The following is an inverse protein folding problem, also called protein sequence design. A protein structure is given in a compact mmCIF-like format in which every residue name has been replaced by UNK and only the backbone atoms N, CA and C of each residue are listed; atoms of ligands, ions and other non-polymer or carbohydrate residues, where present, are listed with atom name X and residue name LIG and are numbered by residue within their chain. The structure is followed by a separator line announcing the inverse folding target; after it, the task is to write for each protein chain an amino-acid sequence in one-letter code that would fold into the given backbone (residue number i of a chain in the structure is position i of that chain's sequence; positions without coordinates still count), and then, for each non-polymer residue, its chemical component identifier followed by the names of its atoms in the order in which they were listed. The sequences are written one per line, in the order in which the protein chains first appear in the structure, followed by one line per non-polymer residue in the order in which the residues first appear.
data_IF_286632016160
#
_entry.id   IF_286632016160
#
_cell.length_a   1.000
_cell.length_b   1.000
_cell.length_c   1.000
_cell.angle_alpha   90.00
_cell.angle_beta   90.00
_cell.angle_gamma   90.00
#
_symmetry.space_group_name_H-M   'P 1'
#
loop_
_entity.id
_entity.type
_entity.pdbx_description
1 polymer ?
#
# COMPACT_ATOMS: atom_id res chain seq x y z
N UNK A 1 7.48 -4.08 -18.17
CA UNK A 1 6.52 -3.25 -17.76
C UNK A 1 6.38 -4.59 -16.74
N UNK A 2 6.53 -5.30 -15.35
CA UNK A 2 6.20 -6.20 -14.73
C UNK A 2 4.25 -5.77 -14.56
N UNK A 3 3.39 -6.78 -15.19
CA UNK A 3 1.98 -6.54 -14.94
C UNK A 3 1.69 -6.57 -13.38
N UNK A 4 1.09 -5.70 -12.96
CA UNK A 4 0.88 -5.42 -11.10
C UNK A 4 -0.07 -6.53 -11.17
N UNK A 5 -0.91 -6.85 -11.59
CA UNK A 5 -1.66 -8.13 -12.07
C UNK A 5 -0.97 -9.57 -11.33
N UNK A 6 0.18 -9.68 -11.42
CA UNK A 6 0.95 -10.94 -11.00
C UNK A 6 0.98 -11.10 -9.38
N UNK A 7 1.56 -10.03 -8.82
CA UNK A 7 1.94 -10.30 -7.84
C UNK A 7 0.40 -10.08 -6.91
N UNK A 8 -0.24 -8.76 -6.90
CA UNK A 8 -1.61 -9.14 -6.33
C UNK A 8 -2.36 -10.44 -6.32
N UNK A 9 -2.45 -10.77 -7.29
CA UNK A 9 -3.17 -12.37 -7.77
C UNK A 9 -2.10 -13.15 -6.65
N UNK A 10 -0.93 -13.18 -6.53
CA UNK A 10 -0.22 -14.46 -5.77
C UNK A 10 -0.77 -14.38 -4.33
N UNK A 11 -0.62 -12.64 -3.90
CA UNK A 11 -1.02 -12.26 -2.58
C UNK A 11 -2.72 -12.73 -2.10
N UNK A 12 -3.26 -12.75 -3.25
CA UNK A 12 -4.60 -13.39 -3.23
C UNK A 12 -4.68 -14.96 -2.61
N UNK A 13 -4.11 -15.26 -3.59
CA UNK A 13 -4.24 -16.91 -3.57
C UNK A 13 -3.48 -17.50 -2.01
N UNK A 14 -2.41 -16.42 -1.58
CA UNK A 14 -1.37 -17.01 -0.35
C UNK A 14 -2.59 -16.70 0.58
N UNK A 15 -3.20 -15.29 0.86
CA UNK A 15 -4.39 -14.82 1.83
C UNK A 15 -5.51 -15.99 2.31
N UNK A 16 -6.26 -16.79 0.68
CA UNK A 16 -7.05 -17.71 0.43
C UNK A 16 -6.77 -19.00 1.01
N UNK A 17 -5.45 -19.50 0.67
CA UNK A 17 -4.76 -20.43 1.54
C UNK A 17 -4.99 -20.48 2.85
N UNK A 18 -4.13 -19.85 3.50
CA UNK A 18 -4.45 -18.90 4.73
C UNK A 18 -5.56 -19.01 5.69
N UNK A 19 -6.46 -18.96 4.94
CA UNK A 19 -7.96 -18.70 5.32
C UNK A 19 -7.91 -17.18 6.01
N UNK A 20 -7.29 -16.64 5.66
CA UNK A 20 -7.12 -14.82 6.19
C UNK A 20 -8.40 -14.06 5.56
N UNK A 21 -9.07 -13.21 6.28
CA UNK A 21 -10.48 -12.87 5.98
C UNK A 21 -10.09 -11.41 5.53
N UNK A 22 -10.01 -11.45 4.02
CA UNK A 22 -9.30 -10.17 3.25
C UNK A 22 -10.05 -8.86 2.67
N UNK A 23 -9.92 -7.80 2.88
CA UNK A 23 -10.68 -6.66 2.23
C UNK A 23 -9.51 -6.21 1.06
N UNK A 24 -9.48 -6.07 0.00
CA UNK A 24 -8.81 -5.88 -1.46
C UNK A 24 -9.62 -3.99 -1.26
N UNK A 25 -8.95 -2.91 -0.73
CA UNK A 25 -9.09 -1.48 -1.27
C UNK A 25 -8.18 -0.83 -2.24
N UNK A 26 -8.90 -0.09 -3.39
CA UNK A 26 -8.04 0.66 -3.52
C UNK A 26 -8.45 1.68 -3.24
N UNK A 27 -7.17 2.59 -2.81
CA UNK A 27 -6.87 3.78 -1.76
C UNK A 27 -7.54 5.16 -2.89
N UNK A 28 -7.26 4.91 -4.39
CA UNK A 28 -7.63 6.10 -4.81
C UNK A 28 -8.87 5.99 -5.46
N UNK A 29 -9.60 5.03 -5.41
CA UNK A 29 -11.08 5.34 -5.85
C UNK A 29 -11.75 5.28 -4.35
N UNK A 30 -11.81 4.44 -3.63
CA UNK A 30 -12.74 4.21 -2.43
C UNK A 30 -13.03 5.84 -1.22
N UNK A 31 -13.83 5.75 -0.67
CA UNK A 31 -14.18 7.11 0.30
C UNK A 31 -13.01 6.86 1.52
N UNK A 32 -12.79 8.05 1.88
CA UNK A 32 -11.67 8.28 2.69
C UNK A 32 -12.27 7.51 4.26
N UNK A 33 -13.63 7.89 4.56
CA UNK A 33 -14.26 6.75 5.61
C UNK A 33 -13.85 5.27 5.65
N UNK A 34 -14.33 4.87 4.26
CA UNK A 34 -14.38 3.46 4.69
C UNK A 34 -12.84 2.81 4.48
N UNK A 35 -11.96 3.49 4.11
CA UNK A 35 -10.53 3.05 3.88
C UNK A 35 -10.07 3.04 5.60
N UNK A 36 -10.65 4.18 6.19
CA UNK A 36 -10.70 4.19 7.69
C UNK A 36 -10.64 2.97 8.50
N UNK A 37 -12.15 3.01 8.20
CA UNK A 37 -12.94 1.69 8.65
C UNK A 37 -12.61 0.28 8.61
N UNK A 38 -12.29 0.19 7.35
CA UNK A 38 -11.06 -1.27 7.01
C UNK A 38 -10.31 -1.07 7.93
N UNK A 39 -9.16 -0.61 8.02
CA UNK A 39 -8.07 -0.16 8.78
C UNK A 39 -7.99 -0.43 9.87
N UNK A 40 -8.82 0.03 10.59
CA UNK A 40 -9.78 -0.21 12.40
C UNK A 40 -9.98 -1.56 12.85
N UNK A 41 -10.24 -1.97 11.29
CA UNK A 41 -10.88 -3.68 11.61
C UNK A 41 -9.90 -4.63 11.08
N UNK A 42 -8.35 -4.38 10.56
CA UNK A 42 -7.73 -5.30 10.09
C UNK A 42 -6.54 -5.35 11.27
N UNK A 43 -6.07 -6.68 11.12
CA UNK A 43 -4.66 -6.92 12.16
C UNK A 43 -3.30 -6.78 11.25
N UNK A 44 -4.09 -6.46 9.63
CA UNK A 44 -2.50 -6.77 8.93
C UNK A 44 -2.91 -5.59 7.68
N UNK A 45 -1.64 -5.12 6.72
CA UNK A 45 -2.31 -4.37 5.92
C UNK A 45 -1.13 -4.49 5.13
N UNK A 46 -1.35 -4.85 3.71
CA UNK A 46 -0.84 -5.36 2.74
C UNK A 46 -0.37 -4.09 2.05
N UNK A 47 0.54 -3.88 1.58
CA UNK A 47 0.71 -2.59 0.33
C UNK A 47 1.29 -3.16 -0.71
N UNK A 48 0.49 -3.69 -1.79
CA UNK A 48 1.04 -3.99 -3.25
C UNK A 48 1.79 -3.29 -4.10
N UNK A 49 3.51 -3.18 -4.57
CA UNK A 49 4.22 -3.09 -5.53
C UNK A 49 3.91 -1.70 -6.53
N UNK A 50 4.51 -1.52 -6.96
CA UNK A 50 4.23 -0.47 -8.59
C UNK A 50 4.63 0.28 -8.70
N UNK A 51 4.30 1.90 -8.37
CA UNK A 51 5.15 2.65 -8.81
C UNK A 51 5.20 3.53 -7.84
N UNK A 52 6.30 3.58 -7.02
CA UNK A 52 6.58 4.69 -5.68
C UNK A 52 6.26 5.84 -5.57
N UNK A 53 6.55 6.86 -6.54
CA UNK A 53 5.99 7.95 -6.26
C UNK A 53 4.65 8.08 -6.24
N UNK A 54 3.78 7.55 -7.02
CA UNK A 54 2.08 7.57 -6.92
C UNK A 54 1.69 7.11 -5.51
N UNK A 55 2.15 5.47 -5.11
CA UNK A 55 1.74 5.15 -4.07
C UNK A 55 1.45 6.18 -2.69
N UNK A 56 3.23 6.58 -2.61
CA UNK A 56 3.16 7.87 -1.98
C UNK A 56 2.31 8.89 -1.61
N UNK A 57 1.83 9.42 -2.68
CA UNK A 57 0.82 10.06 -3.40
C UNK A 57 -0.67 9.94 -2.97
N UNK A 58 -0.68 9.01 -3.07
CA UNK A 58 -2.35 8.71 -2.93
C UNK A 58 -1.98 8.50 -1.47
N UNK A 59 -1.62 7.18 -0.74
CA UNK A 59 -1.46 7.85 0.79
C UNK A 59 -1.69 8.70 1.25
N UNK A 60 -0.74 9.81 0.74
CA UNK A 60 -1.06 10.82 1.69
C UNK A 60 -2.36 11.72 1.13
N UNK A 61 -2.64 11.24 0.02
CA UNK A 61 -3.61 12.52 -0.43
C UNK A 61 -5.01 11.56 -0.03
N UNK A 62 -4.98 10.60 0.36
CA UNK A 62 -6.04 9.76 1.09
C UNK A 62 -5.98 10.15 2.96
N UNK A 63 -4.66 10.16 3.28
CA UNK A 63 -4.38 10.26 4.59
C UNK A 63 -4.69 8.72 5.53
N UNK A 64 -4.29 7.91 4.37
CA UNK A 64 -4.38 6.15 5.07
C UNK A 64 -2.79 6.32 5.34
N UNK A 65 -1.92 6.76 5.12
CA UNK A 65 -0.65 6.82 5.50
C UNK A 65 -0.52 7.19 7.28
N UNK A 66 -1.29 7.90 7.46
CA UNK A 66 -1.45 8.50 9.22
C UNK A 66 -2.52 7.07 9.89
N UNK A 67 -3.51 6.40 9.32
CA UNK A 67 -4.25 5.97 9.54
C UNK A 67 -3.55 4.34 9.90
N UNK A 68 -2.79 4.24 8.51
CA UNK A 68 -1.96 2.82 8.82
C UNK A 68 -0.77 2.83 9.83
N UNK A 69 -0.20 4.39 9.88
CA UNK A 69 0.78 3.72 11.29
C UNK A 69 -0.13 3.89 12.62
N UNK A 70 -1.00 4.89 12.59
CA UNK A 70 -1.81 4.53 14.09
C UNK A 70 -2.54 3.31 14.14
N UNK A 71 -2.53 2.66 13.38
CA UNK A 71 -3.03 1.40 13.65
C UNK A 71 -1.92 0.19 13.85
N UNK A 72 -0.35 0.38 13.27
CA UNK A 72 0.56 0.00 13.43
C UNK A 72 1.13 -0.21 15.03
N UNK A 73 0.99 1.57 15.86
CA UNK A 73 1.44 1.55 16.86
C UNK A 73 0.26 0.54 18.14
N UNK A 74 -0.97 0.19 17.84
CA UNK A 74 -1.44 -0.82 18.00
C UNK A 74 -1.26 -2.16 18.10
N UNK A 75 -0.39 -2.40 17.17
CA UNK A 75 -0.14 -3.87 17.03
C UNK A 75 -0.50 -4.40 15.56
N UNK A 76 -1.01 -3.32 14.62
CA UNK A 76 -1.03 -4.10 13.24
C UNK A 76 0.04 -4.08 12.84
N UNK A 77 0.26 -5.55 11.76
CA UNK A 77 1.37 -5.54 11.26
C UNK A 77 1.17 -4.71 9.51
N UNK A 78 2.59 -4.65 9.44
CA UNK A 78 2.51 -4.30 7.80
C UNK A 78 3.58 -4.70 6.92
N UNK A 79 2.98 -5.27 5.74
CA UNK A 79 3.07 -6.04 4.86
C UNK A 79 3.70 -5.03 3.41
N UNK A 80 5.07 -4.74 3.15
CA UNK A 80 5.45 -3.90 1.64
C UNK A 80 5.59 -4.81 0.79
N UNK A 81 5.32 -5.02 -0.25
CA UNK A 81 6.14 -5.61 -1.26
C UNK A 81 6.81 -4.47 -1.99
N UNK A 82 7.76 -4.74 -2.42
CA UNK A 82 8.36 -3.89 -3.93
C UNK A 82 8.31 -2.61 -3.91
N UNK A 83 8.18 -1.88 -4.67
CA UNK A 83 8.06 -0.33 -4.29
C UNK A 83 6.71 0.02 -2.89
N UNK A 84 6.19 -0.71 -2.59
CA UNK A 84 5.61 -0.54 -1.19
C UNK A 84 6.82 -0.32 0.11
N UNK A 85 7.63 -1.37 -0.11
CA UNK A 85 8.68 -1.34 1.33
C UNK A 85 9.70 0.25 1.15
N UNK A 86 9.67 0.32 -0.34
CA UNK A 86 10.49 1.25 -0.23
C UNK A 86 9.89 3.00 -0.04
N UNK A 87 8.19 2.96 -0.25
CA UNK A 87 7.80 4.07 0.52
C UNK A 87 7.73 4.18 1.99
N UNK A 88 7.69 3.16 2.74
CA UNK A 88 8.11 2.86 4.08
C UNK A 88 9.50 3.63 4.34
N UNK A 89 10.49 3.69 3.49
CA UNK A 89 11.67 4.54 3.97
C UNK A 89 11.07 5.89 4.73
N UNK A 90 12.57 6.64 5.52
CA UNK A 90 12.28 7.63 5.59
C UNK A 90 12.24 8.60 4.75
N UNK A 91 12.40 8.40 3.45
CA UNK A 91 12.44 9.21 1.94
C UNK A 91 12.68 8.16 1.04
N UNK A 92 12.21 8.21 0.26
CA UNK A 92 12.18 8.30 -1.33
C UNK A 92 12.76 8.47 -2.04
N UNK A 93 14.21 9.44 -1.82
CA UNK A 93 14.74 10.36 -2.73
C UNK A 93 15.73 9.89 -3.28
N UNK A 94 16.24 8.60 -2.81
CA UNK A 94 16.93 8.07 -3.19
C UNK A 94 16.13 6.93 -5.22
N UNK A 95 15.61 6.77 -4.77
CA UNK A 95 14.81 6.38 -6.23
C UNK A 95 15.26 7.44 -7.70
N UNK A 96 15.79 8.89 -7.23
CA UNK A 96 15.63 9.59 -7.86
C UNK A 96 16.62 9.84 -9.28
N UNK A 97 17.54 8.84 -8.56
CA UNK A 97 18.84 8.21 -9.67
C UNK A 97 18.12 7.13 -10.57
N UNK A 98 16.81 6.32 -10.02
CA UNK A 98 16.78 5.26 -10.98
C UNK A 98 14.94 5.53 -11.69
N UNK A 99 14.32 6.47 -10.94
CA UNK A 99 13.17 6.59 -11.76
C UNK A 99 12.57 8.10 -11.77
N UNK A 100 12.11 9.16 -12.10
CA UNK A 100 11.96 10.33 -12.69
C UNK A 100 10.74 10.95 -11.74
N UNK A 101 11.09 11.33 -10.86
CA UNK A 101 9.79 11.99 -10.02
C UNK A 101 8.87 12.92 -10.82
N UNK A 102 9.35 13.39 -11.94
CA UNK A 102 8.79 14.34 -12.86
C UNK A 102 7.69 14.41 -13.53
N UNK A 103 8.06 12.77 -14.09
CA UNK A 103 7.34 11.71 -15.20
C UNK A 103 6.02 11.84 -14.34
N UNK A 104 4.68 12.01 -14.91
CA UNK A 104 3.53 11.61 -14.41
C UNK A 104 3.10 10.11 -14.51
N UNK A 105 2.87 9.98 -13.30
CA UNK A 105 2.72 8.28 -13.18
C UNK A 105 1.74 7.80 -13.30
N UNK A 106 0.54 8.45 -13.53
CA UNK A 106 -0.62 8.07 -13.09
C UNK A 106 -1.39 7.13 -15.02
#
# INVERSE_FOLDING_TARGET
MEEVSFYAEKARLCVDQLGIDAHELDIATVAKQDIRQTLERCDYVYLSGGKPYYLLQQLRATGADRWILNEAGKGMAIIGESAASIVMAPSINYLAAMDDPTVRQA
#
